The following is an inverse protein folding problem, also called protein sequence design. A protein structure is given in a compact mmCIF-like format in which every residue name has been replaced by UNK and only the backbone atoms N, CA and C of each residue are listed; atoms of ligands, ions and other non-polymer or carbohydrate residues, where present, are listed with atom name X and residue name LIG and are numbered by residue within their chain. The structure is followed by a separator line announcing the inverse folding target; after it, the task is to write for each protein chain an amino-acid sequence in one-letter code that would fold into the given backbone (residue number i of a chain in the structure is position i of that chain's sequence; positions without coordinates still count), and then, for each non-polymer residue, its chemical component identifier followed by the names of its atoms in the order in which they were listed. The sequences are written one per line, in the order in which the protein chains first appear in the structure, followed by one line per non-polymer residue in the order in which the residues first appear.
data_IF_427922770206
#
_entry.id   IF_427922770206
#
_cell.length_a   1.000
_cell.length_b   1.000
_cell.length_c   1.000
_cell.angle_alpha   90.00
_cell.angle_beta   90.00
_cell.angle_gamma   90.00
#
_symmetry.space_group_name_H-M   'P 1'
#
loop_
_entity.id
_entity.type
_entity.pdbx_description
1 polymer ?
2 non-polymer ?
3 non-polymer ?
4 water ?
#
# COMPACT_ATOMS: atom_id res chain seq x y z
N UNK A 1 -9.56 7.89 -48.81
CA UNK A 1 -8.43 7.71 -49.72
C UNK A 1 -7.28 7.03 -49.01
N UNK A 2 -6.15 6.92 -49.71
CA UNK A 2 -4.92 6.46 -49.08
C UNK A 2 -4.52 7.42 -47.97
N UNK A 3 -5.14 8.59 -47.94
CA UNK A 3 -4.81 9.61 -46.95
C UNK A 3 -5.59 9.42 -45.65
N UNK A 4 -6.76 8.79 -45.74
CA UNK A 4 -7.56 8.51 -44.55
C UNK A 4 -7.02 7.30 -43.78
N UNK A 5 -6.43 6.36 -44.52
CA UNK A 5 -5.77 5.20 -43.91
C UNK A 5 -4.45 5.60 -43.27
N UNK A 6 -3.77 6.57 -43.88
CA UNK A 6 -2.51 7.06 -43.35
C UNK A 6 -2.68 7.85 -42.05
N UNK A 7 -3.77 8.60 -41.95
CA UNK A 7 -4.08 9.35 -40.75
C UNK A 7 -4.52 8.42 -39.62
N UNK A 8 -5.40 7.48 -39.95
CA UNK A 8 -5.89 6.54 -38.94
C UNK A 8 -4.74 5.75 -38.35
N UNK A 9 -3.79 5.34 -39.19
CA UNK A 9 -2.62 4.59 -38.73
C UNK A 9 -1.75 5.42 -37.78
N UNK A 10 -1.52 6.68 -38.16
CA UNK A 10 -0.77 7.59 -37.30
C UNK A 10 -1.48 7.72 -35.94
N UNK A 11 -2.79 7.95 -35.97
CA UNK A 11 -3.58 8.02 -34.74
C UNK A 11 -3.36 6.79 -33.86
N UNK A 12 -3.32 5.63 -34.48
CA UNK A 12 -3.23 4.38 -33.73
C UNK A 12 -1.82 4.17 -33.19
N UNK A 13 -0.83 4.65 -33.94
CA UNK A 13 0.54 4.64 -33.47
C UNK A 13 0.64 5.46 -32.18
N UNK A 14 -0.01 6.61 -32.17
CA UNK A 14 0.02 7.52 -31.04
C UNK A 14 -0.67 6.91 -29.83
N UNK A 15 -1.86 6.36 -30.04
CA UNK A 15 -2.59 5.69 -28.98
C UNK A 15 -1.72 4.57 -28.40
N UNK A 16 -1.17 3.74 -29.29
CA UNK A 16 -0.28 2.65 -28.90
C UNK A 16 0.86 3.12 -28.00
N UNK A 17 1.55 4.17 -28.45
CA UNK A 17 2.67 4.72 -27.69
C UNK A 17 2.28 5.07 -26.28
N UNK A 18 1.19 5.81 -26.14
CA UNK A 18 0.75 6.23 -24.82
C UNK A 18 0.30 5.04 -23.95
N UNK A 19 -0.37 4.09 -24.56
CA UNK A 19 -0.79 2.91 -23.82
C UNK A 19 0.41 2.17 -23.24
N UNK A 20 1.42 1.93 -24.07
CA UNK A 20 2.62 1.23 -23.65
C UNK A 20 3.28 1.98 -22.49
N UNK A 21 3.29 3.31 -22.58
CA UNK A 21 3.85 4.12 -21.49
C UNK A 21 3.07 3.94 -20.20
N UNK A 22 1.75 3.95 -20.31
CA UNK A 22 0.90 3.83 -19.14
C UNK A 22 1.05 2.45 -18.50
N UNK A 23 1.19 1.41 -19.32
CA UNK A 23 1.36 0.07 -18.79
C UNK A 23 2.67 -0.04 -18.00
N UNK A 24 3.73 0.55 -18.55
CA UNK A 24 5.02 0.50 -17.91
C UNK A 24 5.00 1.32 -16.62
N UNK A 25 4.31 2.45 -16.64
CA UNK A 25 4.18 3.28 -15.45
C UNK A 25 3.49 2.53 -14.30
N UNK A 26 2.37 1.90 -14.61
CA UNK A 26 1.59 1.17 -13.62
C UNK A 26 2.32 -0.07 -13.07
N UNK A 27 3.06 -0.76 -13.93
CA UNK A 27 3.81 -1.94 -13.48
C UNK A 27 4.79 -1.62 -12.37
N UNK A 28 5.37 -0.43 -12.40
CA UNK A 28 6.32 0.00 -11.38
C UNK A 28 5.67 0.27 -10.03
N UNK A 29 4.34 0.38 -10.02
CA UNK A 29 3.63 0.76 -8.81
C UNK A 29 2.99 -0.44 -8.15
N UNK A 30 2.93 -1.56 -8.85
CA UNK A 30 2.37 -2.79 -8.29
C UNK A 30 3.21 -3.21 -7.11
N UNK A 31 2.56 -3.59 -6.02
CA UNK A 31 3.27 -3.91 -4.78
C UNK A 31 3.51 -5.40 -4.58
N UNK A 32 2.89 -6.23 -5.41
CA UNK A 32 2.98 -7.67 -5.25
C UNK A 32 4.01 -8.31 -6.17
N UNK A 33 4.52 -9.45 -5.75
CA UNK A 33 5.39 -10.26 -6.57
C UNK A 33 4.52 -11.18 -7.44
N UNK A 34 4.73 -11.14 -8.75
CA UNK A 34 3.95 -11.94 -9.68
C UNK A 34 3.91 -13.42 -9.33
N UNK A 35 5.09 -14.03 -9.21
CA UNK A 35 5.19 -15.45 -8.99
C UNK A 35 4.50 -15.95 -7.72
N UNK A 36 4.77 -15.30 -6.60
CA UNK A 36 4.36 -15.83 -5.31
C UNK A 36 3.13 -15.13 -4.73
N UNK A 37 2.85 -13.92 -5.20
CA UNK A 37 1.71 -13.17 -4.70
C UNK A 37 1.97 -12.43 -3.39
N UNK A 38 3.17 -12.59 -2.84
CA UNK A 38 3.57 -11.84 -1.64
C UNK A 38 3.97 -10.41 -1.99
N UNK A 39 4.25 -9.59 -0.99
CA UNK A 39 4.80 -8.27 -1.29
C UNK A 39 6.11 -8.45 -2.03
N UNK A 40 6.42 -7.50 -2.89
CA UNK A 40 7.71 -7.48 -3.55
C UNK A 40 8.68 -6.74 -2.66
N UNK A 41 9.94 -6.67 -3.06
CA UNK A 41 10.97 -6.11 -2.19
C UNK A 41 10.78 -4.62 -1.97
N UNK A 42 10.36 -3.90 -3.01
CA UNK A 42 10.16 -2.46 -2.88
C UNK A 42 9.07 -2.14 -1.88
N UNK A 43 7.98 -2.91 -1.92
CA UNK A 43 6.92 -2.71 -0.96
C UNK A 43 7.37 -3.10 0.45
N UNK A 44 8.14 -4.18 0.54
CA UNK A 44 8.69 -4.61 1.83
C UNK A 44 9.54 -3.49 2.44
N UNK A 45 10.39 -2.87 1.63
CA UNK A 45 11.26 -1.80 2.11
C UNK A 45 10.46 -0.62 2.63
N UNK A 46 9.44 -0.22 1.88
CA UNK A 46 8.57 0.89 2.27
C UNK A 46 7.84 0.53 3.57
N UNK A 47 7.30 -0.68 3.61
CA UNK A 47 6.49 -1.08 4.76
C UNK A 47 7.35 -1.14 6.03
N UNK A 48 8.52 -1.74 5.94
CA UNK A 48 9.42 -1.86 7.08
C UNK A 48 9.90 -0.48 7.54
N UNK A 49 10.21 0.41 6.59
CA UNK A 49 10.59 1.76 6.96
C UNK A 49 9.49 2.45 7.75
N UNK A 50 8.24 2.35 7.30
CA UNK A 50 7.14 2.96 8.02
C UNK A 50 6.92 2.31 9.40
N UNK A 51 7.02 0.99 9.46
CA UNK A 51 6.81 0.28 10.73
C UNK A 51 7.87 0.64 11.76
N UNK A 52 9.09 0.85 11.28
CA UNK A 52 10.17 1.23 12.15
C UNK A 52 9.81 2.53 12.87
N UNK A 53 9.32 3.51 12.11
CA UNK A 53 8.93 4.79 12.71
C UNK A 53 7.72 4.69 13.62
N UNK A 54 6.80 3.78 13.30
CA UNK A 54 5.67 3.55 14.19
C UNK A 54 6.14 2.92 15.51
N UNK A 55 7.06 1.97 15.41
CA UNK A 55 7.59 1.30 16.58
C UNK A 55 8.46 2.23 17.43
N UNK A 56 9.19 3.12 16.77
CA UNK A 56 9.95 4.17 17.45
C UNK A 56 8.99 4.99 18.30
N UNK A 57 7.93 5.48 17.69
CA UNK A 57 6.94 6.29 18.39
C UNK A 57 6.34 5.59 19.60
N UNK A 58 5.89 4.36 19.41
CA UNK A 58 5.23 3.60 20.46
C UNK A 58 6.22 2.85 21.35
N UNK A 59 7.50 2.94 21.02
CA UNK A 59 8.51 2.14 21.71
C UNK A 59 8.01 0.72 21.83
N UNK A 60 7.56 0.16 20.71
CA UNK A 60 7.12 -1.23 20.70
C UNK A 60 8.17 -2.13 20.04
N UNK A 61 8.05 -3.43 20.27
CA UNK A 61 9.03 -4.37 19.74
C UNK A 61 8.69 -4.71 18.30
N UNK A 62 9.66 -4.54 17.41
CA UNK A 62 9.46 -4.83 15.99
C UNK A 62 10.32 -6.02 15.64
N UNK A 63 9.69 -7.12 15.19
CA UNK A 63 10.43 -8.32 14.83
C UNK A 63 10.45 -8.57 13.33
N UNK A 64 11.47 -9.29 12.90
CA UNK A 64 11.68 -9.59 11.49
C UNK A 64 12.19 -11.01 11.32
N UNK A 65 11.67 -11.69 10.32
CA UNK A 65 12.21 -12.97 9.90
C UNK A 65 12.85 -12.82 8.52
N UNK A 66 14.09 -13.28 8.38
CA UNK A 66 14.74 -13.36 7.08
C UNK A 66 14.88 -14.83 6.79
N UNK A 67 14.42 -15.23 5.62
CA UNK A 67 14.19 -16.62 5.31
C UNK A 67 14.96 -16.96 4.03
N UNK A 68 15.91 -17.89 4.13
CA UNK A 68 16.64 -18.37 2.95
C UNK A 68 16.07 -19.73 2.56
N UNK A 69 15.91 -20.00 1.28
CA UNK A 69 15.63 -21.38 0.83
C UNK A 69 16.95 -22.16 0.63
N UNK A 70 17.15 -23.20 1.41
CA UNK A 70 18.44 -23.90 1.42
C UNK A 70 18.75 -24.56 0.08
N UNK A 71 20.00 -24.44 -0.35
CA UNK A 71 20.49 -25.07 -1.58
C UNK A 71 19.65 -24.74 -2.81
N UNK A 72 19.16 -23.50 -2.88
CA UNK A 72 18.21 -23.18 -3.93
C UNK A 72 18.85 -22.98 -5.30
N UNK A 73 20.03 -22.37 -5.34
CA UNK A 73 20.72 -22.24 -6.62
C UNK A 73 20.94 -23.62 -7.24
N UNK A 74 21.27 -24.60 -6.43
CA UNK A 74 21.48 -25.96 -6.93
C UNK A 74 20.18 -26.57 -7.42
N UNK A 75 19.13 -26.37 -6.62
CA UNK A 75 17.80 -26.82 -6.99
C UNK A 75 17.41 -26.31 -8.38
N UNK A 76 17.53 -25.02 -8.59
CA UNK A 76 17.16 -24.39 -9.86
C UNK A 76 17.98 -24.91 -11.03
N UNK A 77 19.26 -25.16 -10.77
CA UNK A 77 20.15 -25.70 -11.79
C UNK A 77 19.83 -27.17 -12.09
N UNK A 78 19.67 -27.96 -11.03
CA UNK A 78 19.39 -29.39 -11.19
C UNK A 78 18.02 -29.63 -11.84
N UNK A 79 16.98 -28.99 -11.32
CA UNK A 79 15.63 -29.29 -11.77
C UNK A 79 15.05 -28.28 -12.76
N UNK A 80 15.78 -27.20 -13.05
CA UNK A 80 15.31 -26.20 -13.99
C UNK A 80 14.49 -25.10 -13.35
N UNK A 81 14.42 -23.96 -14.03
CA UNK A 81 13.82 -22.76 -13.45
C UNK A 81 12.32 -22.86 -13.27
N UNK A 82 11.63 -23.54 -14.17
CA UNK A 82 10.19 -23.73 -14.02
C UNK A 82 9.89 -24.46 -12.73
N UNK A 83 10.63 -25.54 -12.47
CA UNK A 83 10.45 -26.28 -11.22
C UNK A 83 10.79 -25.38 -10.03
N UNK A 84 11.90 -24.66 -10.15
CA UNK A 84 12.33 -23.75 -9.12
C UNK A 84 11.24 -22.74 -8.77
N UNK A 85 10.65 -22.13 -9.80
CA UNK A 85 9.59 -21.16 -9.60
C UNK A 85 8.41 -21.78 -8.87
N UNK A 86 8.09 -23.02 -9.21
CA UNK A 86 7.02 -23.72 -8.53
C UNK A 86 7.35 -23.97 -7.05
N UNK A 87 8.61 -24.29 -6.78
CA UNK A 87 9.08 -24.41 -5.40
C UNK A 87 8.90 -23.09 -4.65
N UNK A 88 9.26 -21.98 -5.28
CA UNK A 88 9.08 -20.67 -4.65
C UNK A 88 7.60 -20.37 -4.41
N UNK A 89 6.75 -20.77 -5.33
CA UNK A 89 5.30 -20.60 -5.16
C UNK A 89 4.80 -21.34 -3.91
N UNK A 90 5.25 -22.59 -3.74
CA UNK A 90 4.86 -23.39 -2.58
C UNK A 90 5.45 -22.91 -1.26
N UNK A 91 6.69 -22.42 -1.29
CA UNK A 91 7.26 -21.89 -0.07
C UNK A 91 6.53 -20.62 0.37
N UNK A 92 6.21 -19.75 -0.58
CA UNK A 92 5.43 -18.56 -0.28
C UNK A 92 4.09 -18.92 0.33
N UNK A 93 3.46 -19.98 -0.19
CA UNK A 93 2.21 -20.45 0.36
C UNK A 93 2.36 -20.87 1.81
N UNK A 94 3.47 -21.54 2.10
CA UNK A 94 3.76 -21.99 3.44
C UNK A 94 3.96 -20.81 4.36
N UNK A 95 4.65 -19.79 3.86
CA UNK A 95 4.95 -18.59 4.64
C UNK A 95 3.70 -17.79 5.02
N UNK A 96 2.82 -17.54 4.06
CA UNK A 96 1.69 -16.65 4.32
C UNK A 96 0.67 -17.30 5.23
N UNK A 97 0.75 -18.62 5.35
CA UNK A 97 0.04 -19.32 6.42
C UNK A 97 0.61 -18.89 7.77
N UNK A 98 1.85 -18.41 7.76
CA UNK A 98 2.62 -18.19 8.97
C UNK A 98 2.29 -16.96 9.80
N UNK A 99 1.55 -16.02 9.23
CA UNK A 99 1.19 -14.80 9.94
C UNK A 99 -0.29 -14.45 9.70
N UNK A 100 -0.92 -13.82 10.69
CA UNK A 100 -2.37 -13.63 10.63
C UNK A 100 -2.80 -12.23 11.08
N UNK A 101 -1.96 -11.51 11.80
CA UNK A 101 -2.34 -10.18 12.26
C UNK A 101 -2.41 -9.22 11.09
N UNK A 102 -3.32 -8.26 11.14
CA UNK A 102 -3.47 -7.28 10.04
C UNK A 102 -2.15 -6.55 9.75
N UNK A 103 -1.28 -6.46 10.74
CA UNK A 103 0.01 -5.75 10.60
C UNK A 103 1.17 -6.67 10.17
N UNK A 104 1.00 -7.99 10.26
CA UNK A 104 2.06 -8.92 9.82
C UNK A 104 2.16 -8.78 8.30
N UNK A 105 3.37 -8.91 7.75
CA UNK A 105 3.52 -8.85 6.29
C UNK A 105 4.61 -9.81 5.83
N UNK A 106 4.32 -10.62 4.81
CA UNK A 106 5.30 -11.51 4.20
C UNK A 106 5.67 -11.00 2.80
N UNK A 107 6.94 -11.16 2.43
CA UNK A 107 7.43 -10.66 1.14
C UNK A 107 8.42 -11.59 0.45
N UNK A 108 8.48 -11.48 -0.87
CA UNK A 108 9.62 -11.98 -1.66
C UNK A 108 10.70 -10.92 -1.55
N UNK A 109 11.73 -11.19 -0.77
CA UNK A 109 12.81 -10.23 -0.50
C UNK A 109 13.84 -10.19 -1.62
N UNK A 110 14.08 -11.34 -2.23
CA UNK A 110 15.02 -11.44 -3.33
C UNK A 110 14.72 -12.67 -4.15
N UNK A 111 15.65 -13.01 -5.04
CA UNK A 111 15.44 -14.13 -5.94
C UNK A 111 15.12 -15.44 -5.25
N UNK A 112 15.88 -15.77 -4.23
CA UNK A 112 15.57 -16.95 -3.44
C UNK A 112 15.41 -16.66 -1.94
N UNK A 113 14.97 -15.46 -1.62
CA UNK A 113 14.77 -15.11 -0.21
C UNK A 113 13.38 -14.56 0.09
N UNK A 114 12.91 -14.82 1.29
CA UNK A 114 11.65 -14.24 1.75
C UNK A 114 11.89 -13.51 3.06
N UNK A 115 10.93 -12.67 3.45
CA UNK A 115 11.03 -12.02 4.74
C UNK A 115 9.63 -11.83 5.30
N UNK A 116 9.52 -11.70 6.62
CA UNK A 116 8.24 -11.45 7.26
C UNK A 116 8.43 -10.40 8.34
N UNK A 117 7.70 -9.29 8.25
CA UNK A 117 7.73 -8.24 9.26
C UNK A 117 6.63 -8.50 10.30
N UNK A 118 6.98 -8.46 11.58
CA UNK A 118 6.04 -8.77 12.66
C UNK A 118 5.98 -7.63 13.67
N UNK A 119 5.20 -6.59 13.37
CA UNK A 119 5.14 -5.49 14.33
C UNK A 119 4.54 -5.91 15.67
N UNK A 120 5.00 -5.29 16.73
CA UNK A 120 4.47 -5.52 18.06
C UNK A 120 4.71 -6.91 18.61
N UNK A 121 5.70 -7.61 18.08
CA UNK A 121 5.88 -9.02 18.38
C UNK A 121 7.18 -9.31 19.14
N UNK A 122 7.07 -10.07 20.23
CA UNK A 122 8.20 -10.38 21.09
C UNK A 122 9.15 -11.35 20.41
N UNK A 123 10.39 -11.46 20.93
CA UNK A 123 11.31 -12.42 20.31
C UNK A 123 10.75 -13.84 20.38
N UNK A 124 10.09 -14.15 21.49
CA UNK A 124 9.49 -15.46 21.69
C UNK A 124 8.40 -15.74 20.69
N UNK A 125 7.53 -14.76 20.46
CA UNK A 125 6.48 -14.89 19.47
C UNK A 125 7.03 -15.06 18.06
N UNK A 126 8.08 -14.29 17.75
CA UNK A 126 8.66 -14.35 16.42
C UNK A 126 9.26 -15.73 16.17
N UNK A 127 9.95 -16.25 17.16
CA UNK A 127 10.56 -17.58 17.04
C UNK A 127 9.48 -18.65 16.82
N UNK A 128 8.38 -18.53 17.58
CA UNK A 128 7.24 -19.41 17.39
C UNK A 128 6.78 -19.45 15.94
N UNK A 129 6.57 -18.26 15.36
CA UNK A 129 6.10 -18.16 13.99
C UNK A 129 7.15 -18.70 13.01
N UNK A 130 8.40 -18.40 13.27
CA UNK A 130 9.50 -18.90 12.43
C UNK A 130 9.51 -20.43 12.42
N UNK A 131 9.45 -21.06 13.60
CA UNK A 131 9.41 -22.51 13.66
C UNK A 131 8.24 -23.04 12.85
N UNK A 132 7.10 -22.37 12.92
CA UNK A 132 5.95 -22.78 12.13
C UNK A 132 6.20 -22.73 10.62
N UNK A 133 6.79 -21.64 10.15
CA UNK A 133 7.14 -21.56 8.74
C UNK A 133 8.08 -22.71 8.39
N UNK A 134 9.12 -22.91 9.21
CA UNK A 134 10.14 -23.90 8.91
C UNK A 134 9.50 -25.30 8.78
N UNK A 135 8.65 -25.63 9.74
CA UNK A 135 7.97 -26.91 9.79
C UNK A 135 7.05 -27.09 8.58
N UNK A 136 6.33 -26.03 8.23
CA UNK A 136 5.40 -26.09 7.11
C UNK A 136 6.14 -26.30 5.79
N UNK A 137 7.27 -25.62 5.61
CA UNK A 137 8.04 -25.83 4.40
C UNK A 137 8.51 -27.27 4.28
N UNK A 138 9.02 -27.81 5.37
CA UNK A 138 9.55 -29.17 5.32
C UNK A 138 8.44 -30.19 5.04
N UNK A 139 7.25 -29.92 5.56
CA UNK A 139 6.14 -30.83 5.36
C UNK A 139 5.71 -30.84 3.90
N UNK A 140 6.08 -29.83 3.12
CA UNK A 140 5.80 -29.84 1.68
C UNK A 140 6.48 -31.03 0.99
N UNK A 141 7.52 -31.56 1.61
CA UNK A 141 8.28 -32.67 1.04
C UNK A 141 8.57 -32.45 -0.44
N UNK A 142 9.26 -31.36 -0.75
CA UNK A 142 9.68 -31.13 -2.12
C UNK A 142 11.04 -31.80 -2.29
N UNK A 143 11.15 -32.71 -3.25
CA UNK A 143 12.35 -33.52 -3.39
C UNK A 143 13.56 -32.66 -3.77
N UNK A 144 14.69 -32.94 -3.12
CA UNK A 144 15.96 -32.31 -3.46
C UNK A 144 17.08 -33.31 -3.28
N UNK A 145 18.14 -33.20 -4.07
CA UNK A 145 19.29 -34.08 -3.90
C UNK A 145 20.39 -33.42 -3.07
N UNK A 146 20.08 -32.25 -2.51
CA UNK A 146 20.99 -31.56 -1.60
C UNK A 146 20.35 -31.49 -0.21
N UNK A 147 21.14 -31.76 0.84
CA UNK A 147 22.59 -31.95 0.73
C UNK A 147 22.98 -33.33 0.20
N UNK A 148 22.04 -34.26 0.21
CA UNK A 148 22.27 -35.61 -0.30
C UNK A 148 21.02 -36.13 -1.01
N UNK A 149 21.17 -37.15 -1.86
CA UNK A 149 20.00 -37.73 -2.54
C UNK A 149 18.86 -38.03 -1.56
N UNK A 150 17.63 -37.81 -1.99
CA UNK A 150 16.46 -38.13 -1.19
C UNK A 150 16.19 -37.17 -0.05
N UNK A 151 16.73 -35.96 -0.15
CA UNK A 151 16.46 -34.92 0.83
C UNK A 151 15.20 -34.18 0.39
N UNK A 152 14.80 -33.18 1.17
CA UNK A 152 13.70 -32.31 0.76
C UNK A 152 14.06 -30.84 0.98
N UNK A 153 13.35 -29.98 0.24
CA UNK A 153 13.55 -28.55 0.30
C UNK A 153 13.30 -28.04 1.72
N UNK A 154 14.20 -27.20 2.23
CA UNK A 154 14.03 -26.61 3.56
C UNK A 154 14.39 -25.12 3.54
N UNK A 155 14.07 -24.44 4.64
CA UNK A 155 14.49 -23.06 4.85
C UNK A 155 15.32 -22.90 6.11
N UNK A 156 16.19 -21.91 6.09
CA UNK A 156 16.85 -21.47 7.29
C UNK A 156 16.29 -20.10 7.57
N UNK A 157 16.08 -19.80 8.85
CA UNK A 157 15.43 -18.55 9.21
C UNK A 157 16.18 -17.85 10.32
N UNK A 158 16.38 -16.55 10.13
CA UNK A 158 16.95 -15.73 11.17
C UNK A 158 15.88 -14.79 11.73
N UNK A 159 15.84 -14.67 13.04
CA UNK A 159 14.90 -13.80 13.74
C UNK A 159 15.63 -12.66 14.44
N UNK A 160 15.13 -11.44 14.30
CA UNK A 160 15.60 -10.33 15.12
C UNK A 160 14.42 -9.55 15.67
N UNK A 161 14.65 -8.79 16.73
CA UNK A 161 13.65 -7.85 17.24
C UNK A 161 14.35 -6.70 17.94
N UNK A 162 13.84 -5.49 17.72
CA UNK A 162 14.37 -4.28 18.32
C UNK A 162 13.21 -3.38 18.70
N UNK A 163 13.40 -2.62 19.77
CA UNK A 163 12.61 -1.43 19.97
C UNK A 163 13.50 -0.33 19.41
N UNK A 164 13.05 0.34 18.34
CA UNK A 164 13.88 1.37 17.71
C UNK A 164 14.39 2.36 18.74
N UNK A 165 15.68 2.68 18.67
CA UNK A 165 16.23 3.77 19.43
C UNK A 165 16.28 4.95 18.47
N UNK A 166 16.49 6.15 18.99
CA UNK A 166 16.54 7.31 18.12
C UNK A 166 17.88 7.43 17.41
N UNK A 167 18.31 8.66 17.18
CA UNK A 167 19.61 8.92 16.59
C UNK A 167 19.66 8.51 15.14
N UNK A 168 20.80 7.96 14.71
CA UNK A 168 20.97 7.56 13.33
C UNK A 168 20.66 6.09 13.11
N UNK A 169 20.02 5.46 14.10
CA UNK A 169 19.64 4.06 13.95
C UNK A 169 18.47 3.93 12.99
N UNK A 170 18.63 3.09 11.97
CA UNK A 170 17.60 2.91 10.95
C UNK A 170 17.13 1.45 10.92
N UNK A 171 16.07 1.19 10.16
CA UNK A 171 15.53 -0.17 10.06
C UNK A 171 16.55 -1.17 9.50
N UNK A 172 17.63 -0.67 8.90
CA UNK A 172 18.59 -1.58 8.28
C UNK A 172 19.33 -2.43 9.32
N UNK A 173 19.43 -1.94 10.55
CA UNK A 173 20.05 -2.71 11.60
C UNK A 173 19.21 -3.96 11.92
N UNK A 174 17.89 -3.82 11.83
CA UNK A 174 17.02 -4.97 12.07
C UNK A 174 17.28 -6.06 11.04
N UNK A 175 17.45 -5.67 9.79
CA UNK A 175 17.78 -6.64 8.75
C UNK A 175 19.16 -7.26 9.01
N UNK A 176 20.16 -6.43 9.33
CA UNK A 176 21.51 -6.95 9.61
C UNK A 176 21.50 -8.00 10.72
N UNK A 177 20.74 -7.73 11.78
CA UNK A 177 20.65 -8.65 12.91
C UNK A 177 19.93 -9.94 12.54
N UNK A 178 18.86 -9.82 11.77
CA UNK A 178 18.18 -11.02 11.29
C UNK A 178 19.10 -11.85 10.36
N UNK A 179 19.84 -11.19 9.49
CA UNK A 179 20.79 -11.88 8.64
C UNK A 179 21.87 -12.57 9.46
N UNK A 180 22.30 -11.98 10.58
CA UNK A 180 23.29 -12.62 11.45
C UNK A 180 22.71 -13.86 12.13
N UNK A 181 21.47 -13.75 12.59
CA UNK A 181 20.78 -14.92 13.15
C UNK A 181 20.64 -16.02 12.10
N UNK A 182 20.33 -15.61 10.88
CA UNK A 182 20.16 -16.51 9.75
C UNK A 182 21.47 -17.23 9.45
N UNK A 183 22.57 -16.48 9.51
CA UNK A 183 23.87 -17.12 9.33
C UNK A 183 24.09 -18.19 10.39
N UNK A 184 23.72 -17.90 11.63
CA UNK A 184 23.89 -18.88 12.70
C UNK A 184 23.10 -20.15 12.37
N UNK A 185 21.84 -19.98 11.96
CA UNK A 185 21.00 -21.11 11.58
C UNK A 185 21.66 -21.95 10.50
N UNK A 186 22.21 -21.29 9.47
CA UNK A 186 22.86 -21.98 8.36
C UNK A 186 24.14 -22.69 8.83
N UNK A 187 24.95 -21.98 9.59
CA UNK A 187 26.20 -22.56 10.04
C UNK A 187 25.97 -23.70 11.05
N UNK A 188 24.77 -23.77 11.61
CA UNK A 188 24.43 -24.83 12.56
C UNK A 188 23.78 -26.03 11.91
N UNK A 189 23.62 -25.99 10.58
CA UNK A 189 23.12 -27.14 9.85
C UNK A 189 21.95 -26.90 8.90
N UNK A 190 21.46 -25.65 8.87
CA UNK A 190 20.33 -25.30 8.03
C UNK A 190 19.03 -25.96 8.51
N UNK A 191 17.94 -25.68 7.81
CA UNK A 191 16.62 -26.20 8.22
C UNK A 191 16.39 -25.99 9.72
N UNK A 192 16.52 -24.74 10.13
CA UNK A 192 16.30 -24.36 11.51
C UNK A 192 16.22 -22.85 11.66
N UNK A 193 15.91 -22.43 12.87
CA UNK A 193 15.72 -21.03 13.18
C UNK A 193 16.90 -20.59 14.03
N UNK A 194 17.51 -19.47 13.65
CA UNK A 194 18.57 -18.88 14.45
C UNK A 194 18.00 -17.64 15.11
N UNK A 195 18.58 -17.24 16.24
CA UNK A 195 17.98 -16.13 16.98
C UNK A 195 18.91 -15.06 17.56
N UNK A 196 18.41 -13.83 17.53
CA UNK A 196 18.93 -12.66 18.25
C UNK A 196 18.81 -11.36 17.47
N UNK B 1 -0.27 0.21 -51.88
CA UNK B 1 0.01 -0.39 -50.58
C UNK B 1 -1.20 -0.23 -49.64
N UNK B 2 -2.40 -0.29 -50.21
CA UNK B 2 -3.61 -0.06 -49.43
C UNK B 2 -4.02 -1.29 -48.61
N UNK B 3 -3.55 -2.47 -49.03
CA UNK B 3 -3.67 -3.68 -48.20
C UNK B 3 -2.71 -3.53 -47.02
N UNK B 4 -1.48 -3.11 -47.33
CA UNK B 4 -0.46 -2.85 -46.32
C UNK B 4 -1.02 -1.97 -45.20
N UNK B 5 -1.68 -0.88 -45.59
CA UNK B 5 -2.21 0.07 -44.61
C UNK B 5 -3.36 -0.53 -43.81
N UNK B 6 -4.37 -1.03 -44.51
CA UNK B 6 -5.53 -1.63 -43.84
C UNK B 6 -5.10 -2.71 -42.86
N UNK B 7 -4.12 -3.52 -43.26
CA UNK B 7 -3.55 -4.54 -42.40
C UNK B 7 -2.91 -3.95 -41.13
N UNK B 8 -2.19 -2.85 -41.30
CA UNK B 8 -1.53 -2.23 -40.15
C UNK B 8 -2.55 -1.70 -39.18
N UNK B 9 -3.62 -1.07 -39.70
CA UNK B 9 -4.71 -0.62 -38.86
C UNK B 9 -5.25 -1.77 -38.01
N UNK B 10 -5.39 -2.95 -38.62
CA UNK B 10 -5.91 -4.11 -37.91
C UNK B 10 -4.94 -4.58 -36.84
N UNK B 11 -3.65 -4.61 -37.19
CA UNK B 11 -2.61 -5.02 -36.27
C UNK B 11 -2.61 -4.11 -35.05
N UNK B 12 -2.71 -2.81 -35.29
CA UNK B 12 -2.62 -1.82 -34.24
C UNK B 12 -3.85 -1.82 -33.35
N UNK B 13 -5.01 -2.07 -33.96
CA UNK B 13 -6.26 -2.15 -33.20
C UNK B 13 -6.16 -3.29 -32.20
N UNK B 14 -5.63 -4.42 -32.64
CA UNK B 14 -5.50 -5.57 -31.77
C UNK B 14 -4.52 -5.30 -30.63
N UNK B 15 -3.34 -4.79 -30.96
CA UNK B 15 -2.35 -4.43 -29.94
C UNK B 15 -2.88 -3.41 -28.94
N UNK B 16 -3.57 -2.40 -29.43
CA UNK B 16 -4.14 -1.40 -28.54
C UNK B 16 -5.16 -2.01 -27.58
N UNK B 17 -6.03 -2.87 -28.11
CA UNK B 17 -7.06 -3.47 -27.26
C UNK B 17 -6.42 -4.27 -26.12
N UNK B 18 -5.38 -5.04 -26.42
CA UNK B 18 -4.70 -5.77 -25.37
C UNK B 18 -4.17 -4.81 -24.31
N UNK B 19 -3.58 -3.71 -24.75
CA UNK B 19 -2.99 -2.75 -23.84
C UNK B 19 -4.06 -2.11 -22.96
N UNK B 20 -5.22 -1.80 -23.54
CA UNK B 20 -6.32 -1.21 -22.77
C UNK B 20 -6.76 -2.18 -21.67
N UNK B 21 -6.81 -3.46 -21.98
CA UNK B 21 -7.20 -4.47 -21.00
C UNK B 21 -6.15 -4.56 -19.91
N UNK B 22 -4.88 -4.59 -20.33
CA UNK B 22 -3.77 -4.61 -19.39
C UNK B 22 -3.83 -3.41 -18.44
N UNK B 23 -4.06 -2.22 -19.01
CA UNK B 23 -4.19 -1.04 -18.17
C UNK B 23 -5.30 -1.21 -17.14
N UNK B 24 -6.47 -1.67 -17.58
CA UNK B 24 -7.58 -1.90 -16.67
C UNK B 24 -7.19 -2.82 -15.52
N UNK B 25 -6.49 -3.90 -15.83
CA UNK B 25 -6.11 -4.86 -14.78
C UNK B 25 -5.12 -4.27 -13.79
N UNK B 26 -4.10 -3.60 -14.32
CA UNK B 26 -3.08 -3.00 -13.47
C UNK B 26 -3.65 -1.92 -12.54
N UNK B 27 -4.62 -1.16 -13.05
CA UNK B 27 -5.22 -0.10 -12.25
C UNK B 27 -5.88 -0.65 -10.99
N UNK B 28 -6.39 -1.88 -11.08
CA UNK B 28 -7.08 -2.49 -9.95
C UNK B 28 -6.09 -3.04 -8.94
N UNK B 29 -4.83 -3.12 -9.35
CA UNK B 29 -3.76 -3.67 -8.52
C UNK B 29 -2.85 -2.59 -7.91
N UNK B 30 -3.05 -1.35 -8.32
CA UNK B 30 -2.20 -0.27 -7.84
C UNK B 30 -2.94 0.49 -6.74
N UNK B 31 -2.20 0.93 -5.71
CA UNK B 31 -2.80 1.57 -4.53
C UNK B 31 -3.09 3.06 -4.66
N UNK B 32 -2.49 3.71 -5.66
CA UNK B 32 -2.56 5.16 -5.75
C UNK B 32 -3.57 5.69 -6.77
N UNK B 33 -3.97 6.94 -6.58
CA UNK B 33 -4.89 7.63 -7.46
C UNK B 33 -4.05 8.37 -8.50
N UNK B 34 -4.27 8.07 -9.77
CA UNK B 34 -3.51 8.69 -10.84
C UNK B 34 -3.40 10.21 -10.74
N UNK B 35 -4.54 10.88 -10.59
CA UNK B 35 -4.57 12.36 -10.60
C UNK B 35 -3.71 12.96 -9.49
N UNK B 36 -3.97 12.52 -8.26
CA UNK B 36 -3.45 13.20 -7.09
C UNK B 36 -2.25 12.51 -6.46
N UNK B 37 -2.04 11.23 -6.76
CA UNK B 37 -0.93 10.49 -6.20
C UNK B 37 -1.18 10.00 -4.78
N UNK B 38 -2.34 10.34 -4.23
CA UNK B 38 -2.71 9.84 -2.91
C UNK B 38 -3.17 8.40 -3.03
N UNK B 39 -3.52 7.77 -1.90
CA UNK B 39 -4.11 6.44 -1.98
C UNK B 39 -5.48 6.54 -2.61
N UNK B 40 -5.83 5.55 -3.42
CA UNK B 40 -7.17 5.51 -4.00
C UNK B 40 -8.15 4.95 -2.98
N UNK B 41 -9.43 4.92 -3.33
CA UNK B 41 -10.45 4.49 -2.38
C UNK B 41 -10.35 3.04 -1.96
N UNK B 42 -10.01 2.17 -2.91
CA UNK B 42 -9.84 0.75 -2.61
C UNK B 42 -8.79 0.54 -1.55
N UNK B 43 -7.65 1.22 -1.72
CA UNK B 43 -6.56 1.09 -0.77
C UNK B 43 -6.90 1.74 0.57
N UNK B 44 -7.61 2.85 0.54
CA UNK B 44 -8.13 3.46 1.77
C UNK B 44 -8.93 2.47 2.59
N UNK B 45 -9.91 1.80 1.96
CA UNK B 45 -10.77 0.87 2.66
C UNK B 45 -9.94 -0.24 3.27
N UNK B 46 -9.02 -0.77 2.47
CA UNK B 46 -8.14 -1.86 2.91
C UNK B 46 -7.26 -1.43 4.08
N UNK B 47 -6.60 -0.29 3.93
CA UNK B 47 -5.74 0.27 4.98
C UNK B 47 -6.50 0.56 6.26
N UNK B 48 -7.69 1.15 6.13
CA UNK B 48 -8.47 1.51 7.32
C UNK B 48 -8.95 0.23 8.04
N UNK B 49 -9.39 -0.76 7.29
CA UNK B 49 -9.80 -2.01 7.93
C UNK B 49 -8.61 -2.63 8.69
N UNK B 50 -7.43 -2.60 8.10
CA UNK B 50 -6.25 -3.11 8.79
C UNK B 50 -5.92 -2.30 10.03
N UNK B 51 -6.03 -0.98 9.96
CA UNK B 51 -5.77 -0.14 11.12
C UNK B 51 -6.82 -0.37 12.20
N UNK B 52 -8.03 -0.69 11.78
CA UNK B 52 -9.12 -0.96 12.71
C UNK B 52 -8.69 -2.12 13.59
N UNK B 53 -8.15 -3.16 12.97
CA UNK B 53 -7.69 -4.32 13.73
C UNK B 53 -6.48 -4.05 14.64
N UNK B 54 -5.52 -3.26 14.15
CA UNK B 54 -4.40 -2.83 15.01
C UNK B 54 -4.87 -2.07 16.24
N UNK B 55 -5.79 -1.12 16.03
CA UNK B 55 -6.32 -0.32 17.13
C UNK B 55 -7.16 -1.17 18.07
N UNK B 56 -7.89 -2.13 17.52
CA UNK B 56 -8.58 -3.09 18.36
C UNK B 56 -7.58 -3.81 19.27
N UNK B 57 -6.51 -4.34 18.67
CA UNK B 57 -5.48 -5.03 19.43
C UNK B 57 -4.90 -4.17 20.54
N UNK B 58 -4.60 -2.92 20.22
CA UNK B 58 -3.86 -2.08 21.16
C UNK B 58 -4.80 -1.22 22.02
N UNK B 59 -6.09 -1.31 21.75
CA UNK B 59 -7.06 -0.42 22.38
C UNK B 59 -6.60 1.04 22.21
N UNK B 60 -6.17 1.39 21.00
CA UNK B 60 -5.72 2.76 20.73
C UNK B 60 -6.82 3.56 20.05
N UNK B 61 -6.68 4.88 20.03
CA UNK B 61 -7.70 5.69 19.37
C UNK B 61 -7.44 5.77 17.88
N UNK B 62 -8.45 5.45 17.08
CA UNK B 62 -8.37 5.55 15.63
C UNK B 62 -9.20 6.73 15.14
N UNK B 63 -8.54 7.75 14.60
CA UNK B 63 -9.26 8.92 14.08
C UNK B 63 -9.32 8.94 12.55
N UNK B 64 -10.30 9.66 12.02
CA UNK B 64 -10.56 9.72 10.60
C UNK B 64 -11.10 11.10 10.25
N UNK B 65 -10.52 11.72 9.23
CA UNK B 65 -11.10 12.94 8.66
C UNK B 65 -11.72 12.61 7.32
N UNK B 66 -12.95 13.05 7.11
CA UNK B 66 -13.56 13.01 5.79
C UNK B 66 -13.65 14.45 5.29
N UNK B 67 -13.02 14.70 4.15
CA UNK B 67 -12.80 16.04 3.65
C UNK B 67 -13.49 16.22 2.30
N UNK B 68 -14.32 17.24 2.18
CA UNK B 68 -14.96 17.54 0.90
C UNK B 68 -14.60 18.94 0.42
N UNK B 69 -14.34 19.06 -0.88
CA UNK B 69 -14.10 20.35 -1.51
C UNK B 69 -15.44 21.09 -1.67
N UNK B 70 -15.47 22.32 -1.18
CA UNK B 70 -16.68 23.13 -1.20
C UNK B 70 -16.96 23.71 -2.57
N UNK B 71 -18.23 23.70 -2.97
CA UNK B 71 -18.67 24.35 -4.21
C UNK B 71 -17.86 23.89 -5.42
N UNK B 72 -17.48 22.62 -5.45
CA UNK B 72 -16.54 22.18 -6.47
C UNK B 72 -17.13 22.01 -7.86
N UNK B 73 -18.39 21.60 -7.92
CA UNK B 73 -19.04 21.45 -9.21
C UNK B 73 -19.01 22.76 -9.99
N UNK B 74 -19.28 23.87 -9.29
CA UNK B 74 -19.30 25.16 -9.95
C UNK B 74 -17.91 25.61 -10.34
N UNK B 75 -16.89 25.17 -9.60
CA UNK B 75 -15.51 25.45 -10.00
C UNK B 75 -15.21 24.83 -11.37
N UNK B 76 -15.50 23.54 -11.51
CA UNK B 76 -15.35 22.88 -12.80
C UNK B 76 -16.11 23.63 -13.89
N UNK B 77 -17.31 24.09 -13.56
CA UNK B 77 -18.15 24.77 -14.55
C UNK B 77 -17.52 26.11 -14.96
N UNK B 78 -17.19 26.95 -13.99
CA UNK B 78 -16.74 28.30 -14.28
C UNK B 78 -15.24 28.43 -14.55
N UNK B 79 -14.45 27.41 -14.22
CA UNK B 79 -13.01 27.46 -14.48
C UNK B 79 -12.49 26.35 -15.39
N UNK B 80 -13.32 25.33 -15.61
CA UNK B 80 -12.95 24.23 -16.48
C UNK B 80 -12.39 23.03 -15.74
N UNK B 81 -12.56 21.85 -16.34
CA UNK B 81 -12.13 20.59 -15.75
C UNK B 81 -10.62 20.55 -15.50
N UNK B 82 -9.85 21.03 -16.48
CA UNK B 82 -8.39 21.04 -16.33
C UNK B 82 -7.97 21.80 -15.09
N UNK B 83 -8.53 22.99 -14.91
CA UNK B 83 -8.26 23.77 -13.71
C UNK B 83 -8.73 23.03 -12.47
N UNK B 84 -9.93 22.45 -12.55
CA UNK B 84 -10.46 21.63 -11.48
C UNK B 84 -9.47 20.55 -11.04
N UNK B 85 -8.99 19.77 -12.00
CA UNK B 85 -7.97 18.76 -11.74
C UNK B 85 -6.77 19.33 -10.99
N UNK B 86 -6.30 20.51 -11.38
CA UNK B 86 -5.15 21.11 -10.71
C UNK B 86 -5.51 21.57 -9.31
N UNK B 87 -6.73 22.07 -9.13
CA UNK B 87 -7.21 22.42 -7.80
C UNK B 87 -7.21 21.18 -6.90
N UNK B 88 -7.56 20.04 -7.48
CA UNK B 88 -7.61 18.78 -6.73
C UNK B 88 -6.21 18.33 -6.32
N UNK B 89 -5.24 18.49 -7.22
CA UNK B 89 -3.87 18.17 -6.90
C UNK B 89 -3.37 19.05 -5.76
N UNK B 90 -3.75 20.32 -5.80
CA UNK B 90 -3.30 21.25 -4.77
C UNK B 90 -3.93 20.94 -3.42
N UNK B 91 -5.22 20.63 -3.40
CA UNK B 91 -5.86 20.23 -2.15
C UNK B 91 -5.21 18.95 -1.60
N UNK B 92 -5.01 17.97 -2.48
CA UNK B 92 -4.37 16.72 -2.12
C UNK B 92 -3.02 16.99 -1.48
N UNK B 93 -2.23 17.85 -2.11
CA UNK B 93 -0.94 18.21 -1.57
C UNK B 93 -1.06 18.76 -0.16
N UNK B 94 -2.08 19.58 0.06
CA UNK B 94 -2.28 20.16 1.38
C UNK B 94 -2.65 19.06 2.38
N UNK B 95 -3.48 18.13 1.93
CA UNK B 95 -3.90 17.02 2.78
C UNK B 95 -2.69 16.15 3.16
N UNK B 96 -1.92 15.77 2.14
CA UNK B 96 -0.70 15.02 2.30
C UNK B 96 0.23 15.65 3.33
N UNK B 97 0.48 16.95 3.15
CA UNK B 97 1.36 17.71 4.03
C UNK B 97 0.76 17.87 5.41
N UNK B 98 -0.53 17.58 5.52
CA UNK B 98 -1.26 17.76 6.76
C UNK B 98 -1.03 16.65 7.76
N UNK B 99 -0.62 15.48 7.27
CA UNK B 99 -0.31 14.36 8.15
C UNK B 99 1.12 13.88 7.95
N UNK B 100 1.87 13.78 9.03
CA UNK B 100 3.31 13.59 8.93
C UNK B 100 3.81 12.30 9.52
N UNK B 101 2.98 11.63 10.31
CA UNK B 101 3.44 10.39 10.93
C UNK B 101 3.44 9.25 9.92
N UNK B 102 4.34 8.29 10.10
CA UNK B 102 4.49 7.17 9.18
C UNK B 102 3.18 6.40 8.96
N UNK B 103 2.32 6.41 9.99
CA UNK B 103 1.09 5.64 9.98
C UNK B 103 -0.12 6.41 9.46
N UNK B 104 0.04 7.73 9.30
CA UNK B 104 -1.03 8.55 8.72
C UNK B 104 -1.20 8.16 7.25
N UNK B 105 -2.44 8.19 6.74
CA UNK B 105 -2.68 7.95 5.32
C UNK B 105 -3.62 8.98 4.72
N UNK B 106 -3.19 9.65 3.66
CA UNK B 106 -4.07 10.56 2.94
C UNK B 106 -4.60 9.85 1.70
N UNK B 107 -5.90 9.99 1.45
CA UNK B 107 -6.52 9.30 0.34
C UNK B 107 -7.47 10.19 -0.46
N UNK B 108 -7.61 9.88 -1.74
CA UNK B 108 -8.68 10.42 -2.54
C UNK B 108 -9.84 9.44 -2.43
N UNK B 109 -10.87 9.87 -1.72
CA UNK B 109 -11.97 8.97 -1.39
C UNK B 109 -12.96 8.89 -2.53
N UNK B 110 -13.12 9.98 -3.26
CA UNK B 110 -14.01 10.03 -4.41
C UNK B 110 -13.73 11.21 -5.32
N UNK B 111 -14.69 11.53 -6.18
CA UNK B 111 -14.55 12.61 -7.14
C UNK B 111 -13.90 13.84 -6.55
N UNK B 112 -14.53 14.42 -5.54
CA UNK B 112 -13.98 15.61 -4.89
C UNK B 112 -13.89 15.38 -3.38
N UNK B 113 -13.78 14.11 -3.00
CA UNK B 113 -13.82 13.75 -1.59
C UNK B 113 -12.48 13.14 -1.18
N UNK B 114 -11.98 13.54 -0.02
CA UNK B 114 -10.73 13.01 0.50
C UNK B 114 -10.92 12.45 1.90
N UNK B 115 -9.92 11.70 2.37
CA UNK B 115 -9.96 11.17 3.72
C UNK B 115 -8.56 11.10 4.29
N UNK B 116 -8.46 11.23 5.60
CA UNK B 116 -7.19 11.04 6.27
C UNK B 116 -7.37 10.01 7.36
N UNK B 117 -6.59 8.93 7.31
CA UNK B 117 -6.59 7.95 8.40
C UNK B 117 -5.52 8.33 9.42
N UNK B 118 -5.90 8.45 10.69
CA UNK B 118 -4.97 8.89 11.73
C UNK B 118 -4.91 7.91 12.90
N UNK B 119 -4.13 6.84 12.75
CA UNK B 119 -3.95 5.87 13.84
C UNK B 119 -3.37 6.51 15.11
N UNK B 120 -3.82 6.05 16.27
CA UNK B 120 -3.27 6.52 17.54
C UNK B 120 -3.44 8.01 17.78
N UNK B 121 -4.57 8.56 17.34
CA UNK B 121 -4.79 9.99 17.39
C UNK B 121 -6.09 10.37 18.14
N UNK B 122 -5.97 11.19 19.18
CA UNK B 122 -7.11 11.59 20.00
C UNK B 122 -8.09 12.46 19.23
N UNK B 123 -9.33 12.58 19.75
CA UNK B 123 -10.28 13.46 19.08
C UNK B 123 -9.71 14.87 19.03
N UNK B 124 -9.05 15.27 20.11
CA UNK B 124 -8.40 16.57 20.16
C UNK B 124 -7.36 16.77 19.07
N UNK B 125 -6.47 15.79 18.93
CA UNK B 125 -5.43 15.85 17.90
C UNK B 125 -6.03 15.85 16.51
N UNK B 126 -7.10 15.10 16.33
CA UNK B 126 -7.74 15.00 15.02
C UNK B 126 -8.34 16.34 14.65
N UNK B 127 -8.92 17.01 15.64
CA UNK B 127 -9.54 18.30 15.45
C UNK B 127 -8.49 19.30 14.97
N UNK B 128 -7.35 19.34 15.64
CA UNK B 128 -6.24 20.19 15.25
C UNK B 128 -5.82 20.01 13.79
N UNK B 129 -5.60 18.75 13.41
CA UNK B 129 -5.17 18.45 12.05
C UNK B 129 -6.24 18.87 11.06
N UNK B 130 -7.50 18.69 11.44
CA UNK B 130 -8.60 19.09 10.58
C UNK B 130 -8.53 20.59 10.28
N UNK B 131 -8.35 21.38 11.34
CA UNK B 131 -8.25 22.83 11.19
C UNK B 131 -7.03 23.18 10.36
N UNK B 132 -5.91 22.52 10.67
CA UNK B 132 -4.66 22.72 9.96
C UNK B 132 -4.83 22.50 8.47
N UNK B 133 -5.52 21.42 8.09
CA UNK B 133 -5.75 21.12 6.68
C UNK B 133 -6.68 22.12 6.02
N UNK B 134 -7.82 22.41 6.67
CA UNK B 134 -8.77 23.38 6.14
C UNK B 134 -8.05 24.71 5.91
N UNK B 135 -7.37 25.18 6.96
CA UNK B 135 -6.58 26.40 6.94
C UNK B 135 -5.53 26.42 5.82
N UNK B 136 -4.89 25.29 5.58
CA UNK B 136 -3.88 25.19 4.52
C UNK B 136 -4.52 25.27 3.14
N UNK B 137 -5.73 24.72 3.03
CA UNK B 137 -6.47 24.78 1.77
C UNK B 137 -6.83 26.23 1.46
N UNK B 138 -7.25 26.96 2.49
CA UNK B 138 -7.62 28.36 2.32
C UNK B 138 -6.40 29.18 1.89
N UNK B 139 -5.30 29.03 2.62
CA UNK B 139 -4.08 29.76 2.35
C UNK B 139 -3.55 29.52 0.93
N UNK B 140 -4.14 28.55 0.25
CA UNK B 140 -3.78 28.31 -1.15
C UNK B 140 -4.37 29.43 -2.01
N UNK B 141 -5.40 30.07 -1.48
CA UNK B 141 -6.09 31.15 -2.18
C UNK B 141 -6.26 30.87 -3.67
N UNK B 142 -7.00 29.81 -3.96
CA UNK B 142 -7.42 29.51 -5.31
C UNK B 142 -8.73 30.25 -5.57
N UNK B 143 -8.82 30.93 -6.70
CA UNK B 143 -9.96 31.81 -6.96
C UNK B 143 -11.26 31.09 -7.31
N UNK B 144 -12.30 31.43 -6.56
CA UNK B 144 -13.65 30.98 -6.85
C UNK B 144 -14.62 32.15 -6.62
N UNK B 145 -15.70 32.20 -7.40
CA UNK B 145 -16.68 33.27 -7.28
C UNK B 145 -17.86 32.86 -6.41
N UNK B 146 -17.72 31.74 -5.72
CA UNK B 146 -18.78 31.19 -4.91
C UNK B 146 -18.41 31.08 -3.45
N UNK B 147 -19.34 31.47 -2.56
CA UNK B 147 -20.60 32.11 -2.97
C UNK B 147 -20.37 33.57 -3.34
N UNK B 148 -19.51 34.27 -2.60
CA UNK B 148 -19.12 35.63 -2.93
C UNK B 148 -18.07 35.63 -4.04
N UNK B 149 -18.21 36.56 -5.01
CA UNK B 149 -17.35 36.64 -6.20
C UNK B 149 -15.87 36.83 -5.88
N UNK B 150 -15.55 37.25 -4.67
CA UNK B 150 -14.17 37.46 -4.27
C UNK B 150 -13.62 36.38 -3.36
N UNK B 151 -14.09 35.15 -3.54
CA UNK B 151 -13.76 34.06 -2.63
C UNK B 151 -12.59 33.19 -3.09
N UNK B 152 -12.17 32.28 -2.22
CA UNK B 152 -11.13 31.30 -2.54
C UNK B 152 -11.61 29.89 -2.17
N UNK B 153 -10.97 28.86 -2.73
CA UNK B 153 -11.36 27.47 -2.46
C UNK B 153 -11.28 27.08 -0.99
N UNK B 154 -12.22 26.25 -0.57
CA UNK B 154 -12.24 25.75 0.81
C UNK B 154 -12.73 24.29 0.86
N UNK B 155 -12.51 23.66 2.00
CA UNK B 155 -13.03 22.32 2.24
C UNK B 155 -13.87 22.33 3.51
N UNK B 156 -14.85 21.43 3.57
CA UNK B 156 -15.53 21.11 4.81
C UNK B 156 -14.97 19.78 5.31
N UNK B 157 -14.89 19.60 6.62
CA UNK B 157 -14.25 18.41 7.19
C UNK B 157 -15.04 17.82 8.36
N UNK B 158 -15.33 16.53 8.26
CA UNK B 158 -15.96 15.81 9.37
C UNK B 158 -14.95 14.95 10.09
N UNK B 159 -15.02 14.94 11.42
CA UNK B 159 -14.06 14.21 12.24
C UNK B 159 -14.73 13.13 13.09
N UNK B 160 -14.11 11.97 13.17
CA UNK B 160 -14.57 10.92 14.06
C UNK B 160 -13.40 10.20 14.68
N UNK B 161 -13.60 9.67 15.88
CA UNK B 161 -12.64 8.75 16.46
C UNK B 161 -13.34 7.71 17.33
N UNK B 162 -12.75 6.51 17.36
CA UNK B 162 -13.28 5.41 18.14
C UNK B 162 -12.14 4.53 18.62
N UNK B 163 -12.31 3.91 19.76
CA UNK B 163 -11.46 2.79 20.16
C UNK B 163 -12.26 1.53 19.81
N UNK B 164 -11.76 0.73 18.86
CA UNK B 164 -12.53 -0.45 18.44
C UNK B 164 -12.78 -1.40 19.60
N UNK B 165 -13.83 -2.21 19.49
CA UNK B 165 -14.13 -3.24 20.49
C UNK B 165 -15.54 -3.09 21.03
N UNK B 166 -16.11 -1.89 20.84
CA UNK B 166 -17.46 -1.60 21.29
C UNK B 166 -18.50 -2.31 20.46
N UNK B 167 -19.56 -2.77 21.12
CA UNK B 167 -20.58 -3.54 20.43
C UNK B 167 -21.11 -2.92 19.15
N UNK B 168 -21.12 -3.70 18.08
CA UNK B 168 -21.73 -3.27 16.84
C UNK B 168 -20.95 -2.20 16.08
N UNK B 169 -19.74 -1.89 16.52
CA UNK B 169 -18.95 -0.90 15.81
C UNK B 169 -17.90 -1.53 14.90
N UNK B 170 -17.66 -0.92 13.73
CA UNK B 170 -16.69 -1.40 12.75
C UNK B 170 -16.02 -0.20 12.11
N UNK B 171 -15.00 -0.45 11.29
CA UNK B 171 -14.37 0.67 10.59
C UNK B 171 -15.41 1.38 9.71
N UNK B 172 -16.47 0.67 9.35
CA UNK B 172 -17.50 1.30 8.53
C UNK B 172 -18.33 2.29 9.31
N UNK B 173 -18.54 2.03 10.60
CA UNK B 173 -19.27 2.98 11.42
C UNK B 173 -18.38 4.19 11.70
N UNK B 174 -17.06 3.98 11.75
CA UNK B 174 -16.14 5.10 11.94
C UNK B 174 -16.30 6.08 10.79
N UNK B 175 -16.41 5.54 9.57
CA UNK B 175 -16.65 6.36 8.39
C UNK B 175 -18.01 7.09 8.47
N UNK B 176 -19.06 6.33 8.79
CA UNK B 176 -20.40 6.89 8.91
C UNK B 176 -20.44 8.08 9.87
N UNK B 177 -19.72 7.98 11.00
CA UNK B 177 -19.64 9.07 11.96
C UNK B 177 -18.97 10.31 11.38
N UNK B 178 -17.87 10.10 10.66
CA UNK B 178 -17.14 11.21 10.08
C UNK B 178 -17.98 11.85 8.98
N UNK B 179 -18.70 11.04 8.22
CA UNK B 179 -19.62 11.55 7.20
C UNK B 179 -20.72 12.38 7.85
N UNK B 180 -21.30 11.87 8.93
CA UNK B 180 -22.27 12.63 9.71
C UNK B 180 -21.71 13.99 10.07
N UNK B 181 -20.53 14.00 10.68
CA UNK B 181 -19.91 15.24 11.13
C UNK B 181 -19.65 16.16 9.93
N UNK B 182 -19.34 15.56 8.80
CA UNK B 182 -19.04 16.33 7.60
C UNK B 182 -20.28 17.10 7.19
N UNK B 183 -21.43 16.42 7.25
CA UNK B 183 -22.72 17.02 6.97
C UNK B 183 -22.92 18.27 7.82
N UNK B 184 -22.72 18.12 9.13
CA UNK B 184 -22.85 19.25 10.06
C UNK B 184 -22.04 20.43 9.53
N UNK B 185 -20.75 20.21 9.31
CA UNK B 185 -19.86 21.26 8.81
C UNK B 185 -20.43 22.00 7.60
N UNK B 186 -20.89 21.23 6.62
CA UNK B 186 -21.42 21.81 5.38
C UNK B 186 -22.66 22.64 5.66
N UNK B 187 -23.53 22.13 6.52
CA UNK B 187 -24.81 22.77 6.81
C UNK B 187 -24.70 23.90 7.83
N UNK B 188 -23.51 24.09 8.39
CA UNK B 188 -23.27 25.22 9.26
C UNK B 188 -22.51 26.30 8.51
N UNK B 189 -22.54 26.21 7.18
CA UNK B 189 -21.93 27.22 6.33
C UNK B 189 -20.66 26.82 5.59
N UNK B 190 -20.31 25.54 5.65
CA UNK B 190 -19.12 25.03 4.96
C UNK B 190 -17.82 25.67 5.47
N UNK B 191 -16.72 25.35 4.80
CA UNK B 191 -15.39 25.80 5.21
C UNK B 191 -15.16 25.74 6.73
N UNK B 192 -15.40 24.58 7.31
CA UNK B 192 -15.22 24.42 8.75
C UNK B 192 -15.11 22.94 9.12
N UNK B 193 -14.80 22.68 10.38
CA UNK B 193 -14.70 21.32 10.89
C UNK B 193 -15.91 20.97 11.76
N UNK B 194 -16.62 19.91 11.37
CA UNK B 194 -17.71 19.38 12.16
C UNK B 194 -17.24 18.18 12.97
N UNK B 195 -17.73 18.05 14.20
CA UNK B 195 -17.30 16.97 15.07
C UNK B 195 -18.43 15.97 15.32
N UNK B 196 -18.05 14.70 15.46
CA UNK B 196 -19.00 13.63 15.71
C UNK B 196 -19.71 13.82 17.05
N UNK B 197 -20.92 13.28 17.16
CA UNK B 197 -21.71 13.39 18.39
C UNK B 197 -21.37 12.28 19.38
N UNK B 198 -20.74 12.66 20.50
CA UNK B 198 -20.34 11.69 21.52
C UNK B 198 -21.55 11.11 22.24
#
# INVERSE_FOLDING_TARGET
RMKQLEDKVEELLSKNYHLENEVARLKKLVNSDGLTGLSNRRHFDEYLEMEWRRSLREQSQLSLLMIDVDYFKSYNDTFGHVAGDEALRQVAGAIREGCSRSSDLAARYGGEEFAMVLPGTSPGGARLLAEKVRRTVESLQISHDQPRPGSHLTVSIGVSTLVPGGGGQTFRVLIEMADQALYQAKNNGRNQVGLMEQPVPPAPAG
RMKQLEDKVEELLSKNYHLENEVARLKKLVNSDGLTGLSNRRHFDEYLEMEWRRSLREQSQLSLLMIDVDYFKSYNDTFGHVAGDEALRQVAGAIREGCSRSSDLAARYGGEEFAMVLPGTSPGGARLLAEKVRRTVESLQISHDQPRPGSHLTVSIGVSTLVPGGGGQTFRVLIEMADQALYQAKNNGRNQVGLMEQPVPPAPAG
#
